data_IF_325240958809
#
_entry.id   IF_325240958809
#
_cell.length_a   1.000
_cell.length_b   1.000
_cell.length_c   1.000
_cell.angle_alpha   90.00
_cell.angle_beta   90.00
_cell.angle_gamma   90.00
#
_symmetry.space_group_name_H-M   'P 1'
#
loop_
_entity.id
_entity.type
_entity.pdbx_description
1 polymer ?
#
# COMPACT_ATOMS: atom_id res chain seq x y z
N UNK A 1 2.81 23.86 11.75
CA UNK A 1 0.64 23.04 11.08
C UNK A 1 1.52 21.99 10.11
N UNK A 2 1.61 20.73 10.58
CA UNK A 2 1.93 19.72 9.41
C UNK A 2 1.22 20.13 8.39
N UNK A 3 2.04 19.72 7.12
CA UNK A 3 1.29 19.76 5.77
C UNK A 3 0.32 18.61 6.36
N UNK A 4 -1.32 18.99 5.86
CA UNK A 4 -2.09 18.22 5.54
C UNK A 4 -1.94 17.04 4.64
N UNK A 5 -2.20 15.80 4.61
CA UNK A 5 -2.03 14.84 3.57
C UNK A 5 -2.80 15.27 2.51
N UNK A 6 -2.15 15.38 1.31
CA UNK A 6 -2.71 15.26 0.16
C UNK A 6 -3.85 14.53 0.08
N UNK A 7 -5.07 14.48 -0.99
CA UNK A 7 -5.24 13.43 -1.61
C UNK A 7 -5.16 12.00 -2.10
N UNK A 8 -4.05 12.18 -2.92
CA UNK A 8 -3.55 10.90 -3.01
C UNK A 8 -2.35 10.35 -2.13
N UNK A 9 -2.44 10.85 -0.92
CA UNK A 9 -1.74 10.51 0.12
C UNK A 9 -2.48 9.57 1.03
N UNK A 10 -3.25 9.84 1.36
CA UNK A 10 -4.78 9.02 1.63
C UNK A 10 -5.31 8.32 1.21
N UNK A 11 -5.54 8.09 0.49
CA UNK A 11 -6.23 7.02 -1.03
C UNK A 11 -4.99 6.01 -0.95
N UNK A 12 -3.33 5.99 -0.69
CA UNK A 12 -2.56 5.35 -0.33
C UNK A 12 -2.73 4.60 1.31
N UNK A 13 -3.13 5.41 2.18
CA UNK A 13 -3.41 5.09 3.35
C UNK A 13 -4.09 3.92 3.52
N UNK A 14 -5.35 4.93 3.31
CA UNK A 14 -6.58 3.57 3.22
C UNK A 14 -6.58 2.82 2.10
N UNK A 15 -5.89 2.52 1.46
CA UNK A 15 -5.63 1.31 0.69
C UNK A 15 -4.68 0.27 1.06
N UNK A 16 -3.49 1.24 1.56
CA UNK A 16 -2.98 -0.39 2.65
C UNK A 16 -3.40 -0.37 3.58
N UNK A 17 -4.09 -0.02 4.48
CA UNK A 17 -4.95 -0.27 5.80
C UNK A 17 -6.09 -1.22 5.67
N UNK A 18 -6.93 -0.83 4.36
CA UNK A 18 -7.55 -1.97 3.92
C UNK A 18 -7.52 -3.12 3.46
N UNK A 19 -5.91 -3.20 2.69
CA UNK A 19 -5.23 -4.58 3.00
C UNK A 19 -4.83 -4.87 3.81
N UNK A 20 -4.20 -4.29 5.10
CA UNK A 20 -4.33 -4.96 5.95
C UNK A 20 -5.47 -5.39 6.93
N UNK A 21 -6.76 -4.92 6.70
CA UNK A 21 -7.64 -5.19 7.50
C UNK A 21 -8.18 -6.82 6.58
N UNK A 22 -7.65 -7.10 5.53
CA UNK A 22 -8.24 -7.98 5.20
C UNK A 22 -7.19 -9.33 5.00
N UNK A 23 -5.76 -8.85 5.93
CA UNK A 23 -4.91 -10.00 5.87
C UNK A 23 -4.12 -10.27 4.61
N UNK A 24 -4.44 -9.31 3.63
CA UNK A 24 -3.71 -9.62 2.29
C UNK A 24 -2.31 -8.68 2.42
N UNK A 25 -2.07 -7.81 3.20
CA UNK A 25 -0.62 -7.18 3.11
C UNK A 25 0.50 -7.64 3.39
N UNK A 26 1.29 -7.76 2.92
CA UNK A 26 2.52 -8.15 2.97
C UNK A 26 3.90 -7.28 2.95
N UNK A 27 4.86 -7.58 3.85
CA UNK A 27 6.69 -7.27 3.87
C UNK A 27 7.23 -7.18 2.66
N UNK A 28 7.67 -6.19 2.03
CA UNK A 28 8.44 -5.99 1.00
C UNK A 28 9.72 -6.91 0.93
N UNK A 29 10.24 -7.10 2.27
CA UNK A 29 11.47 -7.66 2.28
C UNK A 29 11.73 -9.19 2.49
N UNK A 30 10.74 -9.47 3.34
CA UNK A 30 10.30 -11.15 3.41
C UNK A 30 9.40 -11.89 2.88
N UNK A 31 8.40 -11.09 2.06
CA UNK A 31 7.06 -11.57 1.34
C UNK A 31 5.82 -12.24 2.44
N UNK A 32 6.38 -11.87 4.16
CA UNK A 32 5.55 -12.29 4.91
C UNK A 32 4.10 -11.47 5.35
N UNK A 33 3.27 -12.13 5.70
CA UNK A 33 1.92 -11.07 5.84
C UNK A 33 2.29 -10.35 7.28
N UNK A 34 1.87 -9.31 7.22
CA UNK A 34 2.08 -8.49 8.32
C UNK A 34 0.92 -8.41 9.15
N UNK A 35 1.06 -8.83 10.50
CA UNK A 35 0.44 -9.45 11.37
C UNK A 35 0.22 -7.69 12.68
N UNK A 36 1.06 -7.42 12.83
CA UNK A 36 1.04 -6.19 13.41
C UNK A 36 0.73 -4.81 12.83
N UNK A 37 -0.60 -4.16 13.45
CA UNK A 37 -0.92 -3.05 12.96
C UNK A 37 -0.58 -1.56 12.94
N UNK A 38 0.34 -1.78 14.04
CA UNK A 38 1.61 -0.54 14.18
C UNK A 38 2.87 -0.83 12.75
N UNK A 39 2.92 -1.86 12.21
CA UNK A 39 3.91 -2.31 11.30
C UNK A 39 3.11 -2.08 9.42
N UNK A 40 1.74 -2.14 10.30
CA UNK A 40 0.69 -1.62 8.68
C UNK A 40 0.54 -0.06 8.84
N UNK A 41 0.71 0.82 10.14
CA UNK A 41 0.56 2.40 9.81
C UNK A 41 2.09 2.87 9.41
N UNK A 42 3.04 1.82 9.89
CA UNK A 42 4.43 2.31 9.16
C UNK A 42 4.38 2.01 7.63
N UNK A 43 3.94 1.37 6.94
CA UNK A 43 3.99 0.96 5.76
C UNK A 43 3.35 1.87 5.00
N UNK A 44 2.03 2.21 5.49
CA UNK A 44 1.11 3.18 5.22
C UNK A 44 1.80 4.34 4.60
N UNK A 45 2.16 4.97 6.05
CA UNK A 45 2.76 5.94 5.90
C UNK A 45 4.23 6.47 4.89
N UNK A 46 4.75 5.38 4.63
CA UNK A 46 5.99 5.27 4.00
C UNK A 46 5.79 5.09 2.74
N UNK A 47 4.11 4.45 2.03
CA UNK A 47 4.07 4.23 0.44
C UNK A 47 3.25 5.44 0.46
N UNK A 48 2.69 6.02 1.35
CA UNK A 48 2.18 7.55 1.14
C UNK A 48 3.38 8.81 0.85
N UNK A 49 4.10 8.68 1.10
CA UNK A 49 5.68 9.44 1.57
C UNK A 49 4.89 10.67 2.21
N UNK A 50 4.28 10.23 3.79
CA UNK A 50 3.78 10.97 4.78
C UNK A 50 4.76 10.93 5.98
N UNK A 51 5.60 9.94 5.58
CA UNK A 51 6.56 9.46 6.78
C UNK A 51 7.85 10.91 7.74
N UNK A 52 7.75 10.65 8.62
CA UNK A 52 8.27 11.83 9.36
C UNK A 52 9.69 11.25 9.17
N UNK A 53 10.19 9.96 8.99
CA UNK A 53 11.37 9.51 9.40
C UNK A 53 12.38 10.04 7.90
N UNK A 54 11.85 10.16 6.86
CA UNK A 54 12.29 10.47 5.71
C UNK A 54 12.55 11.75 5.14
N UNK A 55 13.14 11.98 3.99
CA UNK A 55 13.40 13.51 3.29
C UNK A 55 12.21 13.74 2.65
N UNK A 56 12.02 15.04 2.35
CA UNK A 56 10.73 15.38 1.45
C UNK A 56 10.82 14.81 -0.05
N UNK A 57 12.09 14.51 -0.74
CA UNK A 57 12.50 14.38 -1.83
C UNK A 57 12.15 12.25 -1.91
N UNK A 58 12.35 11.72 -0.68
CA UNK A 58 12.46 10.50 -0.81
C UNK A 58 11.17 10.22 -0.38
N UNK A 59 10.23 11.17 0.33
CA UNK A 59 8.93 10.77 -0.11
C UNK A 59 7.97 10.90 -0.75
N UNK A 60 8.17 11.88 -1.47
CA UNK A 60 7.94 12.03 -3.03
C UNK A 60 8.36 11.13 -4.12
N UNK A 61 9.28 10.30 -4.32
CA UNK A 61 9.42 9.18 -5.12
C UNK A 61 8.76 8.03 -4.32
N UNK A 62 8.63 7.54 -3.14
CA UNK A 62 7.77 6.58 -2.89
C UNK A 62 6.46 6.95 -2.95
N UNK A 63 5.87 7.91 -2.82
CA UNK A 63 4.61 8.17 -3.51
C UNK A 63 4.49 8.20 -4.79
N UNK A 64 5.52 8.60 -5.67
CA UNK A 64 5.25 8.18 -7.26
C UNK A 64 5.68 6.72 -7.79
N UNK A 65 6.61 6.21 -7.09
CA UNK A 65 6.61 4.34 -6.84
C UNK A 65 5.58 3.53 -6.63
N UNK A 66 5.01 4.23 -5.32
CA UNK A 66 3.84 3.44 -5.05
C UNK A 66 2.22 3.40 -6.30
N UNK A 67 2.05 4.99 -6.71
CA UNK A 67 1.10 5.34 -7.46
C UNK A 67 1.56 4.58 -8.61
N UNK A 68 2.47 4.52 -9.64
CA UNK A 68 3.00 3.60 -10.89
C UNK A 68 2.66 2.00 -10.44
N UNK A 69 2.72 1.15 -9.37
CA UNK A 69 2.39 0.17 -9.19
C UNK A 69 0.59 -0.27 -9.06
N UNK A 70 0.03 1.35 -8.29
CA UNK A 70 -1.26 0.91 -8.33
C UNK A 70 -1.58 0.86 -9.84
N UNK A 71 -1.45 1.84 -10.84
CA UNK A 71 -1.30 1.65 -12.05
C UNK A 71 -1.25 0.73 -12.50
N UNK A 72 -0.13 -0.02 -12.35
CA UNK A 72 0.33 -1.58 -13.37
C UNK A 72 -0.73 -2.80 -12.66
N UNK A 73 -0.99 -2.77 -11.58
CA UNK A 73 -2.03 -3.85 -10.72
C UNK A 73 -1.34 -4.47 -9.98
N UNK A 74 -0.24 -3.99 -9.42
CA UNK A 74 0.52 -5.10 -8.66
C UNK A 74 0.13 -4.51 -7.15
N UNK A 75 -0.93 -4.44 -6.66
CA UNK A 75 -1.11 -4.14 -5.32
C UNK A 75 -1.18 -5.03 -4.94
N UNK A 76 -1.14 -5.74 -3.43
CA UNK A 76 -1.77 -6.82 -2.73
C UNK A 76 -3.45 -7.27 -3.25
N UNK A 77 -4.00 -6.41 -3.04
CA UNK A 77 -5.56 -6.52 -3.49
C UNK A 77 -5.61 -6.79 -4.86
N UNK A 78 -5.24 -6.36 -5.90
CA UNK A 78 -4.66 -7.10 -7.19
C UNK A 78 -4.34 -8.27 -7.24
N UNK A 79 -3.35 -8.81 -6.71
CA UNK A 79 -3.30 -10.22 -6.71
C UNK A 79 -4.46 -10.83 -6.13
N UNK A 80 -4.77 -10.75 -4.89
CA UNK A 80 -5.74 -11.49 -4.16
C UNK A 80 -7.02 -11.32 -5.31
N UNK A 81 -7.76 -10.09 -5.57
CA UNK A 81 -9.08 -10.01 -6.51
C UNK A 81 -8.28 -10.82 -8.08
N UNK A 82 -7.40 -10.64 -8.58
CA UNK A 82 -7.32 -11.23 -9.86
C UNK A 82 -7.21 -12.95 -9.31
N UNK A 83 -7.01 -13.65 -8.64
CA UNK A 83 -7.10 -14.74 -8.05
C UNK A 83 -8.57 -15.24 -8.21
N UNK A 84 -9.58 -13.77 -7.71
CA UNK A 84 -10.82 -14.83 -7.99
C UNK A 84 -10.92 -14.72 -9.13
N UNK A 85 -10.80 -13.99 -10.38
CA UNK A 85 -11.43 -13.60 -11.31
C UNK A 85 -11.13 -15.09 -12.55
N UNK A 86 -9.79 -15.90 -12.33
CA UNK A 86 -9.54 -17.00 -12.97
C UNK A 86 -9.95 -18.00 -12.83
N UNK A 87 -10.89 -18.23 -11.04
CA UNK A 87 -11.38 -19.46 -10.92
C UNK A 87 -13.36 -19.91 -11.14
N UNK A 88 -13.21 -18.37 -12.15
CA UNK A 88 -14.92 -18.42 -12.48
C UNK A 88 -14.96 -18.77 -13.79
N UNK A 89 -14.21 -18.83 -14.82
CA UNK A 89 -13.74 -19.31 -16.07
C UNK A 89 -14.46 -20.85 -16.59
N UNK A 90 -14.04 -20.81 -15.18
CA UNK A 90 -13.78 -23.08 -15.43
C UNK A 90 -15.27 -23.68 -15.45
N UNK A 91 -16.16 -23.12 -16.52
CA UNK A 91 -17.18 -24.73 -16.64
C UNK A 91 -17.17 -25.20 -17.78
#
# INVERSE_FOLDING_TARGET
>A
MAPRESEPQKETVERVMHEFKHGELRSGTSGQKVKNRKQAVAIALSEAGASNQQTPEENREHLRHTKAKERRGETAKDEAEGSRSHRRSAK
#
